data_IF_118684632213
#
_entry.id   IF_118684632213
#
_cell.length_a   1.000
_cell.length_b   1.000
_cell.length_c   1.000
_cell.angle_alpha   90.00
_cell.angle_beta   90.00
_cell.angle_gamma   90.00
#
_symmetry.space_group_name_H-M   'P 1'
#
loop_
_entity.id
_entity.type
_entity.pdbx_description
1 polymer ?
#
# COMPACT_ATOMS: atom_id res chain seq x y z
N UNK A 1 -5.89 17.35 2.49
CA UNK A 1 -5.78 16.01 1.51
C UNK A 1 -5.69 14.33 2.28
N UNK A 2 -5.31 14.43 3.92
CA UNK A 2 -4.74 13.43 4.46
C UNK A 2 -5.84 12.40 5.01
N UNK A 3 -6.96 12.66 5.00
CA UNK A 3 -8.16 12.80 6.09
C UNK A 3 -9.40 11.52 4.68
N UNK A 4 -8.81 11.73 3.57
CA UNK A 4 -9.41 10.84 2.37
C UNK A 4 -9.13 9.61 2.45
N UNK A 5 -7.54 9.35 2.20
CA UNK A 5 -7.07 8.48 1.95
C UNK A 5 -7.23 6.97 3.47
N UNK A 6 -7.35 8.16 4.57
CA UNK A 6 -7.59 7.16 5.89
C UNK A 6 -8.49 6.28 5.80
N UNK A 7 -9.78 7.58 5.73
CA UNK A 7 -11.11 7.18 5.40
C UNK A 7 -11.34 5.94 4.95
N UNK A 8 -10.92 6.23 3.17
CA UNK A 8 -11.14 5.42 2.76
C UNK A 8 -10.33 3.61 3.11
N UNK A 9 -9.13 4.25 3.44
CA UNK A 9 -8.35 2.60 4.04
C UNK A 9 -9.12 2.18 5.43
N UNK A 10 -9.41 2.93 5.90
CA UNK A 10 -10.17 2.54 7.38
C UNK A 10 -11.80 1.18 6.76
N UNK A 11 -12.65 2.47 5.83
CA UNK A 11 -14.09 1.42 5.53
C UNK A 11 -13.79 0.20 4.38
N UNK A 12 -12.01 0.06 4.03
CA UNK A 12 -11.71 -1.13 3.04
C UNK A 12 -10.77 -2.21 4.07
N UNK A 13 -10.73 -1.92 5.17
CA UNK A 13 -9.98 -2.98 5.75
C UNK A 13 -10.73 -3.45 7.30
N UNK A 14 -12.34 -2.63 7.32
CA UNK A 14 -12.90 -3.13 8.28
C UNK A 14 -13.18 -4.77 8.54
N UNK A 15 -12.68 -5.15 9.10
CA UNK A 15 -12.81 -6.75 9.78
C UNK A 15 -11.71 -7.49 9.65
N UNK A 16 -10.44 -6.59 9.04
CA UNK A 16 -9.00 -7.65 8.54
C UNK A 16 -8.33 -6.91 10.26
N UNK A 17 -7.13 -7.92 9.87
CA UNK A 17 -6.29 -8.41 11.20
C UNK A 17 -5.91 -7.04 12.03
N UNK A 18 -6.03 -6.51 13.01
CA UNK A 18 -6.04 -5.49 13.66
C UNK A 18 -4.44 -5.21 13.54
N UNK A 19 -3.35 -5.90 13.81
CA UNK A 19 -2.47 -5.76 13.44
C UNK A 19 -1.53 -5.36 12.46
N UNK A 20 -2.50 -6.27 11.64
CA UNK A 20 -2.03 -5.93 9.80
C UNK A 20 -2.27 -4.45 9.64
N UNK A 21 -3.88 -4.09 10.12
CA UNK A 21 -4.27 -2.47 9.75
C UNK A 21 -3.27 -1.88 10.25
N UNK A 22 -3.39 -1.57 11.63
CA UNK A 22 -1.91 -1.00 12.54
C UNK A 22 -0.55 -0.59 11.34
N UNK A 23 -0.40 -2.11 11.02
CA UNK A 23 1.23 -1.95 10.48
C UNK A 23 0.96 -1.00 9.16
N UNK A 24 -0.02 -1.97 8.31
CA UNK A 24 -0.29 -0.49 7.15
C UNK A 24 -0.85 0.91 7.41
N UNK A 25 -1.36 1.20 8.16
CA UNK A 25 -1.95 2.19 8.68
C UNK A 25 -0.27 3.58 9.13
N UNK A 26 0.58 2.31 9.58
CA UNK A 26 1.59 3.24 10.02
C UNK A 26 2.92 3.68 8.78
N UNK A 27 2.47 2.83 7.82
CA UNK A 27 3.75 3.18 6.20
C UNK A 27 2.59 4.12 5.51
N UNK A 28 0.99 3.97 5.85
CA UNK A 28 0.20 5.41 5.23
C UNK A 28 0.13 6.55 5.72
N UNK A 29 0.84 6.79 7.06
CA UNK A 29 1.16 7.86 7.78
C UNK A 29 2.89 8.43 7.17
N UNK A 30 2.77 9.60 6.42
CA UNK A 30 3.50 10.30 5.78
C UNK A 30 3.69 9.93 3.87
N UNK A 31 3.17 8.86 3.59
CA UNK A 31 2.97 8.48 2.63
C UNK A 31 2.93 9.95 1.23
N UNK A 32 3.46 9.90 0.05
CA UNK A 32 3.34 10.95 -0.58
C UNK A 32 2.39 10.36 -2.22
N UNK A 33 1.62 11.31 -2.73
CA UNK A 33 0.23 11.00 -3.56
C UNK A 33 -0.60 11.85 -4.00
N UNK A 34 -0.99 11.87 -5.27
CA UNK A 34 -2.20 12.52 -5.24
C UNK A 34 -3.52 12.27 -5.29
N UNK A 35 -3.17 10.84 -5.29
CA UNK A 35 -4.27 10.07 -5.13
C UNK A 35 -4.20 9.06 -3.96
N UNK A 36 -5.42 8.09 -3.84
CA UNK A 36 -5.60 7.40 -2.67
C UNK A 36 -4.36 6.20 -2.92
N UNK A 37 -4.72 5.66 -4.62
CA UNK A 37 -4.29 4.81 -4.96
C UNK A 37 -2.66 5.18 -5.14
N UNK A 38 -1.76 6.13 -5.44
CA UNK A 38 -0.85 7.01 -5.21
C UNK A 38 0.18 6.52 -3.84
N UNK A 39 -0.66 6.80 -2.76
CA UNK A 39 -0.13 6.80 -1.47
C UNK A 39 -0.30 5.41 -0.71
N UNK A 40 -1.75 4.83 -0.96
CA UNK A 40 -0.78 3.20 -1.40
C UNK A 40 -0.08 2.67 -1.85
N UNK A 41 0.34 2.97 -3.01
CA UNK A 41 1.35 2.66 -3.53
C UNK A 41 2.87 2.92 -2.96
N UNK A 42 3.09 3.84 -2.10
CA UNK A 42 4.18 4.52 -2.13
C UNK A 42 4.43 4.05 -0.43
N UNK A 43 3.18 3.70 0.11
CA UNK A 43 3.21 3.01 1.10
C UNK A 43 3.65 1.37 1.32
N UNK A 44 3.39 1.40 0.24
CA UNK A 44 3.20 -0.39 0.00
C UNK A 44 4.94 -0.65 -0.55
N UNK A 45 5.45 0.71 -0.98
CA UNK A 45 6.79 0.28 -1.92
C UNK A 45 7.84 0.15 -1.11
N UNK A 46 7.59 1.58 0.01
CA UNK A 46 8.36 1.58 1.65
C UNK A 46 8.26 0.90 2.56
N UNK A 47 7.37 -0.09 2.89
CA UNK A 47 7.09 -1.14 3.54
C UNK A 47 7.74 -2.54 2.95
N UNK A 48 7.75 -2.42 1.21
CA UNK A 48 8.70 -3.78 0.54
C UNK A 48 10.45 -3.36 1.42
N UNK A 49 10.89 -2.06 0.43
CA UNK A 49 12.14 -1.38 1.09
C UNK A 49 12.52 -1.86 2.52
N UNK A 50 11.38 -1.61 3.56
CA UNK A 50 11.84 -2.06 4.88
C UNK A 50 12.15 -3.34 4.92
N UNK A 51 11.22 -4.23 4.65
CA UNK A 51 11.26 -5.48 5.11
C UNK A 51 12.41 -5.62 4.30
N UNK A 52 12.41 -5.82 3.20
CA UNK A 52 14.18 -6.33 2.37
C UNK A 52 15.21 -5.97 2.99
N UNK A 53 15.54 -4.66 4.12
CA UNK A 53 16.64 -4.46 4.15
C UNK A 53 16.65 -5.16 5.82
N UNK A 54 15.68 -5.36 6.51
CA UNK A 54 15.61 -6.16 7.97
C UNK A 54 15.92 -7.22 7.76
N UNK A 55 15.75 -7.83 6.83
CA UNK A 55 15.99 -9.25 6.71
C UNK A 55 14.97 -10.28 7.32
N UNK A 56 15.69 -11.19 7.89
CA UNK A 56 14.31 -12.65 7.82
C UNK A 56 14.21 -12.59 9.16
N UNK A 57 13.15 -10.89 9.94
CA UNK A 57 12.66 -11.17 10.94
C UNK A 57 10.88 -10.83 10.85
N UNK A 58 10.56 -11.11 12.12
CA UNK A 58 9.11 -11.54 12.52
C UNK A 58 8.52 -9.78 11.84
N UNK A 59 8.97 -8.38 11.79
CA UNK A 59 8.78 -7.65 11.93
C UNK A 59 8.95 -7.06 10.58
N UNK A 60 10.11 -7.54 9.93
CA UNK A 60 10.01 -7.72 8.70
C UNK A 60 9.11 -8.41 7.61
N UNK A 61 8.48 -9.93 7.92
CA UNK A 61 7.20 -10.45 7.67
C UNK A 61 6.19 -10.02 7.62
N UNK A 62 6.00 -9.05 8.80
CA UNK A 62 4.89 -7.82 8.93
C UNK A 62 5.00 -7.22 7.96
N UNK A 63 6.07 -6.16 7.68
CA UNK A 63 5.89 -5.20 7.15
C UNK A 63 6.27 -5.81 5.41
N UNK A 64 6.15 -6.80 5.04
CA UNK A 64 6.16 -7.76 3.44
C UNK A 64 4.40 -7.97 3.82
N UNK A 65 4.25 -8.23 4.52
CA UNK A 65 2.38 -8.24 4.55
C UNK A 65 1.85 -7.42 4.07
N UNK A 66 2.46 -5.53 4.62
CA UNK A 66 1.67 -4.52 4.88
C UNK A 66 1.75 -4.08 3.54
N UNK A 67 3.07 -4.32 3.15
CA UNK A 67 3.02 -3.83 1.57
C UNK A 67 2.39 -4.39 0.71
N UNK A 68 2.70 -6.06 0.93
CA UNK A 68 1.55 -6.71 -0.56
C UNK A 68 -0.42 -6.28 0.09
N UNK A 69 -0.26 -6.27 1.19
CA UNK A 69 -1.90 -5.31 1.27
C UNK A 69 -2.00 -3.92 0.62
N UNK A 70 -0.69 -3.14 0.77
CA UNK A 70 -1.14 -1.51 0.49
C UNK A 70 -1.24 -1.88 -1.09
N UNK A 71 -0.49 -2.54 -1.55
CA UNK A 71 -0.56 -2.37 -3.08
C UNK A 71 -1.57 -3.15 -3.71
N UNK A 72 -2.45 -4.39 -2.69
CA UNK A 72 -3.48 -4.67 -3.16
C UNK A 72 -4.24 -3.62 -3.30
N UNK A 73 -4.78 -2.95 -2.12
CA UNK A 73 -5.29 -1.75 -2.13
C UNK A 73 -5.14 -1.05 -2.97
N UNK A 74 -4.27 -0.17 -3.27
CA UNK A 74 -3.87 0.67 -4.59
C UNK A 74 -4.30 0.23 -5.47
N UNK A 75 -4.36 -0.75 -6.28
CA UNK A 75 -5.13 -1.44 -7.04
C UNK A 75 -6.44 -1.81 -7.04
N UNK A 76 -7.16 -1.90 -5.75
CA UNK A 76 -8.23 -1.71 -6.03
C UNK A 76 -9.07 -0.55 -5.98
N UNK A 77 -8.21 0.89 -5.23
CA UNK A 77 -8.71 2.11 -5.42
C UNK A 77 -8.72 2.46 -6.98
N UNK A 78 -7.56 2.08 -7.37
CA UNK A 78 -7.46 2.34 -9.17
C UNK A 78 -8.80 1.54 -9.80
N UNK A 79 -9.10 0.48 -9.27
CA UNK A 79 -10.29 -0.29 -10.11
C UNK A 79 -11.40 0.42 -9.58
N UNK A 80 -11.90 1.25 -8.53
CA UNK A 80 -12.87 1.73 -8.83
C UNK A 80 -13.23 2.82 -9.18
N UNK A 81 -12.15 3.38 -9.34
CA UNK A 81 -12.21 4.95 -10.33
C UNK A 81 -12.53 4.55 -11.47
N UNK A 82 -11.19 3.45 -12.34
CA UNK A 82 -11.38 3.09 -14.05
C UNK A 82 -10.89 1.34 -13.89
N UNK A 83 -11.86 0.26 -14.19
CA UNK A 83 -11.54 -0.66 -14.10
C UNK A 83 -10.67 -1.50 -15.37
N UNK A 84 -10.48 -0.19 -16.53
CA UNK A 84 -9.88 -0.63 -17.59
C UNK A 84 -8.47 -0.19 -17.22
N UNK A 85 -8.28 0.75 -16.32
CA UNK A 85 -7.09 0.75 -16.41
C UNK A 85 -6.14 -0.05 -15.13
N UNK A 86 -6.79 -0.70 -14.77
CA UNK A 86 -6.11 -1.43 -13.86
C UNK A 86 -5.05 -2.63 -14.36
N UNK A 87 -4.75 -2.81 -15.77
CA UNK A 87 -3.58 -3.49 -16.37
C UNK A 87 -2.18 -2.37 -16.18
N UNK A 88 -2.75 -1.29 -16.59
CA UNK A 88 -1.70 -0.28 -16.77
C UNK A 88 -1.24 0.37 -15.36
N UNK A 89 -2.32 0.74 -14.44
CA UNK A 89 -1.52 0.92 -13.05
C UNK A 89 -0.56 -0.39 -12.08
N UNK A 90 -1.07 -1.83 -12.48
CA UNK A 90 -0.38 -2.54 -12.35
C UNK A 90 1.01 -2.75 -12.87
N UNK A 91 1.30 -2.44 -14.24
CA UNK A 91 2.51 -2.31 -15.17
C UNK A 91 3.25 -0.66 -14.34
N UNK A 92 2.87 0.25 -13.84
CA UNK A 92 3.10 0.72 -13.00
C UNK A 92 3.34 0.99 -11.93
N UNK A 93 3.23 0.40 -10.36
CA UNK A 93 3.48 0.01 -9.71
C UNK A 93 4.81 -1.23 -9.89
N UNK A 94 4.85 -2.45 -10.82
CA UNK A 94 5.63 -3.01 -11.38
C UNK A 94 6.98 -2.22 -11.35
N UNK A 95 6.94 -1.34 -12.45
CA UNK A 95 8.32 -0.57 -13.08
C UNK A 95 8.54 0.39 -11.53
N UNK A 96 8.00 0.89 -10.69
CA UNK A 96 8.78 1.59 -9.56
C UNK A 96 9.19 0.82 -8.86
N UNK A 97 9.66 -0.12 -8.85
CA UNK A 97 10.30 -0.92 -7.42
C UNK A 97 11.23 -1.14 -8.42
N UNK A 98 11.60 -1.83 -9.60
CA UNK A 98 12.69 -2.22 -10.26
C UNK A 98 13.71 -0.78 -10.38
N UNK A 99 13.59 0.64 -10.39
CA UNK A 99 13.83 1.59 -10.79
C UNK A 99 14.73 2.43 -8.79
N UNK A 100 14.40 1.53 -7.90
CA UNK A 100 14.94 1.68 -6.89
C UNK A 100 16.13 1.21 -6.16
#
# INVERSE_FOLDING_TARGET
>A
MSDTSAAWFAARTEGAPARLVAASAGWLHGSAGATVGDRLTDAGHRALGAAIAAGATRDAALDLLAADALITLALLAGAEDDPMALRERAVAIRAAVTSA
#
